data_IF_983657838560
#
_entry.id   IF_983657838560
#
_cell.length_a   1.000
_cell.length_b   1.000
_cell.length_c   1.000
_cell.angle_alpha   90.00
_cell.angle_beta   90.00
_cell.angle_gamma   90.00
#
_symmetry.space_group_name_H-M   'P 1'
#
loop_
_entity.id
_entity.type
_entity.pdbx_description
1 polymer ?
#
# COMPACT_ATOMS: atom_id res chain seq x y z
N UNK A 1 -20.83 10.87 -11.15
CA UNK A 1 -20.58 11.96 -9.83
C UNK A 1 -19.42 11.02 -8.68
N UNK A 2 -18.57 11.68 -8.31
CA UNK A 2 -17.47 10.54 -8.03
C UNK A 2 -17.12 9.35 -7.90
N UNK A 3 -16.20 8.69 -8.37
CA UNK A 3 -15.73 7.12 -8.63
C UNK A 3 -14.47 7.48 -7.56
N UNK A 4 -14.96 8.28 -6.47
CA UNK A 4 -13.72 8.58 -5.17
C UNK A 4 -13.77 7.00 -4.17
N UNK A 5 -12.53 6.42 -5.15
CA UNK A 5 -12.18 5.17 -3.97
C UNK A 5 -11.91 5.33 -2.38
N UNK A 6 -12.01 4.64 -1.72
CA UNK A 6 -11.27 4.77 -0.70
C UNK A 6 -10.25 3.68 -0.14
N UNK A 7 -9.51 4.35 0.68
CA UNK A 7 -8.04 3.48 1.00
C UNK A 7 -8.66 2.52 2.32
N UNK A 8 -7.98 1.48 2.06
CA UNK A 8 -8.43 0.20 3.19
C UNK A 8 -7.45 -0.34 3.70
N UNK A 9 -7.00 -0.27 5.44
CA UNK A 9 -5.85 -0.74 6.13
C UNK A 9 -6.00 -2.73 5.62
N UNK A 10 -4.88 -2.84 4.61
CA UNK A 10 -5.05 -4.50 4.32
C UNK A 10 -4.29 -5.09 5.89
N UNK A 11 -3.12 -4.42 6.67
CA UNK A 11 -2.24 -4.84 7.25
C UNK A 11 -1.57 -3.45 8.09
N UNK A 12 -1.39 -3.95 9.45
CA UNK A 12 -0.75 -2.73 10.46
C UNK A 12 -0.49 -3.99 11.47
N UNK A 13 0.86 -3.04 12.03
CA UNK A 13 1.59 -3.67 13.32
C UNK A 13 1.97 -2.72 13.77
N UNK A 14 2.05 -2.66 15.56
CA UNK A 14 1.12 -4.02 15.88
C UNK A 14 -0.45 -3.95 15.84
N UNK A 15 -0.69 -5.22 15.99
CA UNK A 15 -2.43 -4.94 15.48
C UNK A 15 -3.14 -4.72 16.48
N UNK A 16 -2.66 -4.45 17.62
CA UNK A 16 -3.42 -4.41 19.07
C UNK A 16 -2.99 -3.10 19.52
N UNK A 17 -3.60 -1.88 19.46
CA UNK A 17 -4.04 -0.66 20.05
C UNK A 17 -3.31 -0.35 21.45
N UNK A 18 -2.54 0.21 21.82
CA UNK A 18 -1.71 0.43 23.22
C UNK A 18 -2.35 1.81 23.98
N UNK A 19 -2.33 2.08 25.09
CA UNK A 19 -3.17 3.36 25.37
C UNK A 19 -1.85 4.55 25.12
N UNK A 20 -1.14 3.81 25.41
CA UNK A 20 0.46 5.20 24.94
C UNK A 20 0.61 5.07 23.15
N UNK A 21 0.38 4.06 22.69
CA UNK A 21 0.58 4.20 20.98
C UNK A 21 -0.53 3.80 20.00
N UNK A 22 -2.13 4.40 20.39
CA UNK A 22 -3.31 4.56 19.46
C UNK A 22 -3.01 4.37 18.23
N UNK A 23 -3.72 3.65 17.46
CA UNK A 23 -3.56 3.41 15.92
C UNK A 23 -4.35 5.29 14.87
N UNK A 24 -3.45 5.87 14.15
CA UNK A 24 -4.15 6.90 13.60
C UNK A 24 -5.32 7.15 12.81
N UNK A 25 -6.28 7.32 13.33
CA UNK A 25 -7.54 7.34 13.05
C UNK A 25 -8.11 8.20 11.35
N UNK A 26 -8.31 7.72 10.80
CA UNK A 26 -8.46 8.48 9.15
C UNK A 26 -6.97 8.50 8.49
N UNK A 27 -6.05 6.94 8.62
CA UNK A 27 -4.45 7.63 8.08
C UNK A 27 -4.41 7.46 6.35
N UNK A 28 -5.79 6.25 5.98
CA UNK A 28 -5.70 5.98 4.88
C UNK A 28 -5.91 7.44 3.67
N UNK A 29 -6.67 8.57 4.94
CA UNK A 29 -6.67 9.94 3.65
C UNK A 29 -6.28 10.95 3.43
N UNK A 30 -4.89 10.70 4.34
CA UNK A 30 -3.30 11.71 4.70
C UNK A 30 -2.14 10.59 3.57
N UNK A 31 -2.13 9.43 3.86
CA UNK A 31 -1.40 8.64 3.16
C UNK A 31 -1.52 8.40 1.64
N UNK A 32 -2.36 8.98 1.14
CA UNK A 32 -2.27 8.88 -0.90
C UNK A 32 -3.27 10.14 -1.09
N UNK A 33 -2.32 11.16 -1.23
CA UNK A 33 -2.22 12.67 -1.99
C UNK A 33 -2.88 12.86 -3.06
N UNK A 34 -2.80 11.76 -4.04
CA UNK A 34 -3.62 11.44 -5.44
C UNK A 34 -5.11 10.86 -5.15
N UNK A 35 -5.35 10.39 -3.83
CA UNK A 35 -6.64 10.09 -3.97
C UNK A 35 -6.26 8.25 -4.46
N UNK A 36 -7.28 7.65 -4.09
CA UNK A 36 -7.47 5.96 -3.76
C UNK A 36 -8.22 5.45 -5.24
N UNK A 37 -7.94 6.21 -6.45
CA UNK A 37 -8.45 6.38 -7.91
C UNK A 37 -7.53 4.83 -8.53
N UNK A 38 -8.08 4.26 -9.53
CA UNK A 38 -7.62 3.35 -10.38
C UNK A 38 -6.75 4.16 -11.86
N UNK A 39 -5.55 3.58 -12.12
CA UNK A 39 -4.90 3.99 -13.53
C UNK A 39 -4.75 3.44 -14.61
N UNK A 40 -4.62 3.60 -15.82
CA UNK A 40 -4.49 2.45 -17.04
C UNK A 40 -3.22 2.62 -17.43
N UNK A 41 -2.03 3.26 -16.41
CA UNK A 41 -0.79 3.05 -16.76
C UNK A 41 0.14 3.22 -15.18
N UNK A 42 1.13 2.27 -15.39
CA UNK A 42 1.73 1.81 -14.04
C UNK A 42 2.48 3.08 -13.62
N UNK A 43 2.38 3.31 -12.48
CA UNK A 43 2.96 4.81 -12.07
C UNK A 43 4.09 4.69 -11.66
N UNK A 44 5.77 4.50 -11.10
CA UNK A 44 6.94 4.53 -10.31
C UNK A 44 6.45 4.73 -9.18
N UNK A 45 6.88 4.05 -8.35
CA UNK A 45 7.04 4.21 -7.03
C UNK A 45 7.21 5.63 -6.28
N UNK A 46 6.95 6.24 -5.12
CA UNK A 46 6.66 7.48 -4.58
C UNK A 46 6.79 7.25 -3.09
N UNK A 47 7.86 8.69 -3.01
CA UNK A 47 7.84 8.46 -1.47
C UNK A 47 7.16 10.24 -0.83
N UNK A 48 6.70 10.26 0.24
CA UNK A 48 6.36 11.42 0.29
C UNK A 48 6.13 11.46 2.25
N UNK A 49 6.19 12.54 3.11
CA UNK A 49 5.84 12.34 4.87
C UNK A 49 4.60 13.43 4.71
N UNK A 50 3.60 12.78 5.56
CA UNK A 50 2.51 13.60 5.78
C UNK A 50 2.43 13.69 7.53
N UNK A 51 1.97 15.38 7.63
CA UNK A 51 2.47 15.63 9.27
C UNK A 51 1.09 15.56 10.24
N UNK A 52 0.70 14.88 10.77
CA UNK A 52 -1.00 14.30 11.34
C UNK A 52 -0.08 15.40 12.96
N UNK A 53 -0.94 16.13 13.34
CA UNK A 53 -1.23 16.36 14.91
C UNK A 53 -2.06 15.91 15.72
N UNK A 54 -1.97 15.77 16.43
CA UNK A 54 -2.99 15.13 17.43
C UNK A 54 -3.56 16.41 18.10
N UNK A 55 -4.08 16.16 19.45
CA UNK A 55 -5.22 17.28 19.96
C UNK A 55 -4.22 17.25 21.48
N UNK A 56 -3.63 16.36 21.52
CA UNK A 56 -1.96 17.06 22.16
C UNK A 56 -1.19 18.01 21.95
N UNK A 57 -1.30 18.11 20.38
CA UNK A 57 -0.22 19.19 19.78
C UNK A 57 1.09 18.14 19.56
N UNK A 58 1.03 16.88 19.81
CA UNK A 58 1.96 15.90 19.27
C UNK A 58 2.34 15.90 17.96
N UNK A 59 3.30 16.08 16.88
CA UNK A 59 3.66 15.47 15.92
C UNK A 59 3.90 14.32 15.60
N UNK A 60 2.88 13.21 14.44
CA UNK A 60 3.13 12.29 13.98
C UNK A 60 3.64 12.63 12.31
N UNK A 61 4.68 12.04 12.13
CA UNK A 61 5.00 11.94 10.77
C UNK A 61 5.05 10.40 10.55
N UNK A 62 3.96 10.73 9.10
CA UNK A 62 3.55 9.64 8.50
C UNK A 62 4.33 9.27 7.42
N UNK A 63 5.57 8.63 7.10
CA UNK A 63 6.28 8.14 5.48
C UNK A 63 5.37 7.26 5.29
N UNK A 64 5.17 7.68 3.66
CA UNK A 64 4.25 6.79 3.13
C UNK A 64 5.46 6.09 1.76
N UNK A 65 5.12 5.69 1.40
CA UNK A 65 5.56 4.54 0.50
C UNK A 65 4.68 3.96 -0.96
N UNK A 66 4.33 5.07 -1.67
CA UNK A 66 3.24 4.48 -3.06
C UNK A 66 3.74 3.73 -3.99
N UNK A 67 3.16 2.36 -4.26
CA UNK A 67 3.19 1.90 -5.56
C UNK A 67 1.95 1.07 -6.14
N UNK A 68 2.22 0.74 -7.34
CA UNK A 68 1.23 0.82 -8.03
C UNK A 68 0.75 -0.72 -8.46
N UNK A 69 -0.18 -1.76 -8.29
CA UNK A 69 -0.44 -2.74 -8.76
C UNK A 69 -1.56 -3.34 -9.54
N UNK A 70 -1.40 -3.94 -10.39
CA UNK A 70 -2.05 -4.56 -11.57
C UNK A 70 -3.81 -5.08 -10.68
N UNK A 71 -4.60 -4.46 -10.63
CA UNK A 71 -5.96 -5.06 -10.72
C UNK A 71 -6.15 -6.22 -11.41
N UNK A 72 -6.59 -7.73 -10.58
CA UNK A 72 -7.08 -8.59 -10.75
C UNK A 72 -8.42 -8.09 -11.63
N UNK A 73 -8.80 -8.86 -12.86
CA UNK A 73 -10.15 -8.88 -13.05
C UNK A 73 -10.71 -10.17 -12.90
N UNK A 74 -11.21 -9.81 -12.11
CA UNK A 74 -12.02 -11.57 -12.01
C UNK A 74 -13.29 -11.67 -13.26
N UNK A 75 -12.50 -12.07 -13.99
CA UNK A 75 -13.53 -12.30 -15.33
C UNK A 75 -14.53 -13.69 -15.09
N UNK A 76 -15.99 -13.90 -14.74
CA UNK A 76 -16.00 -15.07 -14.49
C UNK A 76 -16.06 -15.61 -16.11
N UNK A 77 -15.64 -17.34 -15.87
CA UNK A 77 -15.20 -17.87 -17.47
C UNK A 77 -16.64 -18.17 -18.00
N UNK A 78 -17.05 -17.45 -19.08
CA UNK A 78 -18.26 -18.10 -19.99
C UNK A 78 -18.16 -19.70 -19.88
N UNK A 79 -19.29 -20.08 -18.99
CA UNK A 79 -19.33 -21.68 -19.31
C UNK A 79 -19.45 -22.05 -21.03
N UNK A 80 -18.86 -22.85 -21.98
CA UNK A 80 -19.44 -23.08 -23.35
C UNK A 80 -20.59 -23.90 -22.61
N UNK A 81 -22.02 -23.79 -23.04
CA UNK A 81 -22.51 -24.78 -23.10
C UNK A 81 -22.88 -25.41 -24.06
N UNK A 82 -22.63 -27.05 -24.36
CA UNK A 82 -22.88 -28.22 -24.52
C UNK A 82 -24.52 -27.84 -25.68
N UNK A 83 -24.35 -28.00 -26.77
CA UNK A 83 -25.21 -28.01 -27.44
C UNK A 83 -25.54 -27.77 -29.12
N UNK A 84 -25.62 -28.94 -29.69
CA UNK A 84 -25.24 -28.89 -31.19
C UNK A 84 -25.96 -28.10 -32.05
N UNK A 85 -25.11 -27.67 -33.36
CA UNK A 85 -25.91 -27.36 -34.36
C UNK A 85 -26.14 -26.09 -34.60
N UNK A 86 -25.22 -26.01 -35.88
CA UNK A 86 -25.22 -25.22 -37.46
C UNK A 86 -24.78 -23.64 -37.66
N UNK A 87 -23.52 -23.97 -38.71
CA UNK A 87 -23.03 -22.80 -39.61
C UNK A 87 -23.74 -21.82 -39.89
N UNK A 88 -23.03 -20.32 -39.21
CA UNK A 88 -23.11 -19.34 -39.64
C UNK A 88 -21.58 -18.02 -39.83
N UNK A 89 -20.80 -17.98 -40.68
CA UNK A 89 -20.03 -17.31 -40.52
C UNK A 89 -20.15 -15.98 -39.48
N UNK A 90 -19.79 -15.94 -38.03
CA UNK A 90 -19.21 -14.73 -37.51
C UNK A 90 -17.90 -14.35 -37.29
N UNK A 91 -17.22 -13.19 -38.45
CA UNK A 91 -16.11 -13.22 -38.24
C UNK A 91 -15.87 -12.57 -36.61
N UNK A 92 -14.40 -13.61 -36.20
CA UNK A 92 -13.79 -13.22 -35.09
C UNK A 92 -13.47 -11.47 -34.51
N UNK A 93 -14.80 -11.13 -33.92
CA UNK A 93 -14.31 -10.18 -33.16
C UNK A 93 -13.71 -10.02 -32.00
N UNK A 94 -12.21 -9.81 -31.83
CA UNK A 94 -11.48 -9.51 -31.35
C UNK A 94 -11.59 -9.29 -29.84
N UNK A 95 -11.70 -10.27 -29.03
CA UNK A 95 -11.99 -10.22 -27.70
C UNK A 95 -10.90 -8.80 -27.37
N UNK A 96 -11.94 -8.13 -27.20
CA UNK A 96 -11.38 -6.79 -26.70
C UNK A 96 -10.65 -7.01 -25.06
N UNK A 97 -9.78 -7.12 -24.70
CA UNK A 97 -9.18 -7.45 -23.45
C UNK A 97 -9.23 -6.53 -22.46
N UNK A 98 -10.11 -6.51 -21.57
CA UNK A 98 -10.44 -5.49 -20.46
C UNK A 98 -8.81 -5.01 -20.20
N UNK A 99 -8.38 -3.20 -20.23
CA UNK A 99 -8.01 -2.72 -20.08
C UNK A 99 -7.10 -3.27 -18.46
N UNK A 100 -5.72 -3.24 -18.64
CA UNK A 100 -5.35 -3.75 -17.53
C UNK A 100 -5.24 -1.77 -16.37
N UNK A 101 -6.04 -1.88 -15.67
CA UNK A 101 -5.65 -1.20 -14.33
C UNK A 101 -4.89 -1.23 -13.31
N UNK A 102 -4.14 -0.37 -12.71
CA UNK A 102 -3.55 -0.17 -11.60
C UNK A 102 -4.12 0.25 -10.13
N UNK A 103 -3.55 -0.38 -9.47
CA UNK A 103 -4.51 0.29 -7.94
C UNK A 103 -3.40 0.89 -7.08
N UNK A 104 -3.49 2.02 -6.23
CA UNK A 104 -2.13 2.45 -5.78
C UNK A 104 -1.97 1.30 -4.25
N UNK A 105 -1.28 1.01 -3.73
CA UNK A 105 -0.99 0.60 -2.45
C UNK A 105 0.31 1.37 -1.40
N UNK A 106 0.28 1.18 -0.62
CA UNK A 106 0.99 1.93 0.54
C UNK A 106 1.37 1.23 1.39
N UNK A 107 2.66 1.28 1.67
CA UNK A 107 3.15 1.10 3.05
C UNK A 107 3.47 2.48 3.62
N UNK A 108 2.71 2.38 4.99
CA UNK A 108 3.18 3.45 5.60
C UNK A 108 3.62 3.45 7.52
N UNK A 109 4.58 4.28 7.50
CA UNK A 109 5.69 4.14 8.91
C UNK A 109 5.07 5.28 9.63
N UNK A 110 4.73 4.86 11.16
CA UNK A 110 4.12 6.46 11.96
C UNK A 110 5.52 6.81 12.87
N UNK A 111 5.68 7.36 13.25
CA UNK A 111 6.61 7.76 14.21
C UNK A 111 6.88 9.51 14.80
N UNK A 112 7.04 9.61 15.91
CA UNK A 112 7.24 11.13 16.48
C UNK A 112 8.43 11.36 16.29
N UNK A 113 9.58 10.97 15.37
CA UNK A 113 10.66 11.43 15.43
C UNK A 113 10.98 11.51 13.38
N UNK A 114 11.34 13.07 13.39
CA UNK A 114 11.73 13.20 11.65
C UNK A 114 13.03 12.42 11.00
N UNK A 115 12.49 11.38 10.88
CA UNK A 115 13.66 10.56 10.20
C UNK A 115 13.46 10.17 8.86
N UNK A 116 12.67 11.52 7.94
CA UNK A 116 11.99 11.00 6.77
C UNK A 116 13.55 10.00 5.79
N UNK A 117 14.56 10.40 5.15
CA UNK A 117 15.58 9.39 5.18
C UNK A 117 15.53 7.34 5.60
N UNK A 118 15.77 7.72 6.49
CA UNK A 118 16.15 6.65 7.09
C UNK A 118 14.63 5.79 7.28
N UNK A 119 13.05 6.47 7.10
CA UNK A 119 12.39 5.99 6.82
C UNK A 119 11.95 5.46 5.15
N UNK A 120 12.64 6.59 4.80
CA UNK A 120 12.55 5.90 3.11
C UNK A 120 12.92 4.49 2.34
N UNK A 121 14.34 4.67 3.22
CA UNK A 121 14.95 3.56 3.01
C UNK A 121 14.79 2.04 3.72
N UNK A 122 14.17 2.18 5.06
CA UNK A 122 13.24 1.25 5.42
C UNK A 122 12.21 0.60 4.61
N UNK A 123 11.16 1.56 4.59
CA UNK A 123 10.07 0.99 3.40
C UNK A 123 10.67 0.42 2.11
N UNK A 124 11.74 1.10 1.79
CA UNK A 124 12.21 1.18 0.36
C UNK A 124 12.68 -0.72 0.35
N UNK A 125 12.97 -0.72 1.65
CA UNK A 125 13.82 -2.34 2.04
C UNK A 125 12.83 -3.66 2.13
N UNK A 126 11.19 -2.75 2.43
CA UNK A 126 10.29 -3.50 3.12
C UNK A 126 9.69 -3.82 1.70
N UNK A 127 9.57 -2.99 0.10
CA UNK A 127 8.89 -2.79 -0.51
C UNK A 127 9.74 -4.08 -1.37
N UNK A 128 10.95 -4.23 -1.81
CA UNK A 128 12.02 -4.86 -2.38
C UNK A 128 11.49 -6.31 -1.61
N UNK A 129 11.52 -6.75 -0.29
CA UNK A 129 10.95 -8.09 0.03
C UNK A 129 9.82 -8.66 -0.37
N UNK A 130 8.70 -7.54 -0.55
CA UNK A 130 6.95 -8.00 -0.63
C UNK A 130 7.26 -8.14 -2.34
N UNK A 131 7.73 -7.36 -3.18
CA UNK A 131 7.81 -7.39 -4.55
C UNK A 131 8.82 -8.90 -4.86
N UNK A 132 9.85 -9.60 -4.64
CA UNK A 132 10.71 -10.24 -4.51
C UNK A 132 10.09 -11.50 -4.10
N UNK A 133 8.88 -11.57 -3.24
CA UNK A 133 8.43 -12.63 -2.66
C UNK A 133 9.16 -13.51 -1.60
N UNK A 134 10.08 -13.06 -0.90
CA UNK A 134 11.29 -13.03 0.08
C UNK A 134 10.51 -13.73 1.37
N UNK A 135 10.29 -15.00 1.67
CA UNK A 135 9.67 -15.45 2.89
C UNK A 135 10.80 -15.34 4.22
N UNK A 136 10.46 -13.76 4.76
CA UNK A 136 10.54 -13.29 5.80
C UNK A 136 9.83 -12.75 6.63
N UNK A 137 9.54 -13.45 7.94
CA UNK A 137 8.88 -12.44 8.68
C UNK A 137 8.74 -10.68 8.22
N UNK A 138 8.01 -9.90 7.93
CA UNK A 138 8.39 -8.87 7.74
C UNK A 138 7.87 -8.10 8.76
N UNK A 139 7.08 -8.75 9.81
CA UNK A 139 7.81 -8.10 11.38
C UNK A 139 8.74 -8.23 11.65
N UNK A 140 9.79 -9.09 11.92
CA UNK A 140 11.14 -9.32 12.10
C UNK A 140 11.67 -8.31 11.45
N UNK A 141 11.89 -7.85 10.24
CA UNK A 141 12.63 -6.94 9.36
C UNK A 141 11.83 -5.66 9.74
N UNK A 142 10.71 -5.18 10.13
CA UNK A 142 9.72 -4.58 10.48
C UNK A 142 11.07 -3.86 12.40
N UNK A 143 10.81 -4.78 12.72
CA UNK A 143 11.15 -4.73 14.37
C UNK A 143 12.58 -4.11 14.20
N UNK A 144 13.65 -5.09 13.26
CA UNK A 144 14.71 -5.01 13.70
C UNK A 144 15.74 -3.79 12.65
N UNK A 145 14.64 -3.12 12.08
CA UNK A 145 14.84 -1.64 11.34
C UNK A 145 14.60 -0.54 12.26
N UNK A 146 13.43 -0.63 12.80
CA UNK A 146 13.07 0.34 13.53
C UNK A 146 13.38 0.32 15.11
N UNK A 147 13.87 -0.93 15.67
CA UNK A 147 14.90 -0.73 16.70
C UNK A 147 16.02 -0.65 16.95
N UNK A 148 16.81 -0.46 15.37
CA UNK A 148 18.19 -0.31 15.33
C UNK A 148 17.98 1.10 15.69
N UNK A 149 17.29 2.02 14.83
CA UNK A 149 17.27 3.55 14.76
C UNK A 149 16.91 4.57 15.83
N UNK A 150 16.70 4.08 16.76
CA UNK A 150 17.49 5.09 18.32
C UNK A 150 18.27 4.05 19.06
N UNK A 151 19.97 4.06 18.55
CA UNK A 151 20.68 4.47 20.26
C UNK A 151 20.27 5.43 20.98
N UNK A 152 20.17 5.03 22.26
CA UNK A 152 19.78 6.09 23.19
C UNK A 152 20.90 6.62 23.79
N UNK A 153 21.53 7.61 22.66
CA UNK A 153 21.95 9.12 23.17
C UNK A 153 21.64 9.57 24.31
N UNK A 154 22.14 8.80 24.84
CA UNK A 154 21.55 9.72 26.85
C UNK A 154 22.54 9.30 28.16
N UNK A 155 23.39 8.03 27.66
CA UNK A 155 23.79 7.36 28.99
C UNK A 155 25.01 7.92 29.10
N UNK A 156 25.42 8.64 29.88
CA UNK A 156 26.58 9.35 30.56
C UNK A 156 27.07 8.12 31.48
N UNK A 157 27.95 7.43 30.97
CA UNK A 157 29.08 7.14 32.40
C UNK A 157 30.44 7.10 32.32
#
# INVERSE_FOLDING_TARGET
GSGDGQGQILQRFPEKDWEDNPFPQGIELFCQPSGWQLFTERNPPTFFVAVLTDINSERHYCACFTFWEAVESAQPQSHPRNGEGQEEEEEPSSPVQPAQLFAPKSLVLVSRLDHAEVFRNSLGLIYTIYVDGLSVSLENVIGNLLTCTIPITGGAQ
#
